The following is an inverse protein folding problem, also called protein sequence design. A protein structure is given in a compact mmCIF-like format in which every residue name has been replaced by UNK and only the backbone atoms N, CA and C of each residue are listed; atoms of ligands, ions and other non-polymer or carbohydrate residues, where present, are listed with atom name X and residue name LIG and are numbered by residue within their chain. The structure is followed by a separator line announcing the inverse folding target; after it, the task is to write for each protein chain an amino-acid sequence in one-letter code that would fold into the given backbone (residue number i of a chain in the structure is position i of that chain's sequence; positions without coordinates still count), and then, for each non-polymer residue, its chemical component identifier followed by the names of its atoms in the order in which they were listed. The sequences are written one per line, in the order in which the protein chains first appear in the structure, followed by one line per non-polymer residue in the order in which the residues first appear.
data_IF_454153116126
#
_entry.id   IF_454153116126
#
_cell.length_a   1.000
_cell.length_b   1.000
_cell.length_c   1.000
_cell.angle_alpha   90.00
_cell.angle_beta   90.00
_cell.angle_gamma   90.00
#
_symmetry.space_group_name_H-M   'P 1'
#
loop_
_entity.id
_entity.type
_entity.pdbx_description
1 polymer ?
#
# COMPACT_ATOMS: atom_id res chain seq x y z
N UNK A 1 -33.63 18.50 -15.16
CA UNK A 1 -33.64 16.85 -15.39
C UNK A 1 -32.49 16.30 -16.07
N UNK A 2 -31.52 16.92 -16.71
CA UNK A 2 -30.30 16.37 -17.33
C UNK A 2 -29.25 16.55 -16.25
N UNK A 3 -29.56 17.41 -15.08
CA UNK A 3 -28.42 17.11 -13.42
C UNK A 3 -28.81 15.83 -12.57
N UNK A 4 -30.38 15.18 -12.87
CA UNK A 4 -30.01 14.09 -11.78
C UNK A 4 -29.55 12.97 -12.70
N UNK A 5 -29.75 13.05 -13.58
CA UNK A 5 -28.81 11.32 -14.71
C UNK A 5 -27.34 11.74 -14.46
N UNK A 6 -26.77 12.74 -13.62
CA UNK A 6 -25.26 12.61 -13.46
C UNK A 6 -25.06 12.07 -12.17
N UNK A 7 -25.83 12.40 -11.20
CA UNK A 7 -26.10 11.55 -10.01
C UNK A 7 -26.53 10.02 -9.87
N UNK A 8 -27.09 10.03 -11.05
CA UNK A 8 -27.83 8.56 -11.31
C UNK A 8 -27.26 7.68 -12.50
N UNK A 9 -26.11 7.86 -12.98
CA UNK A 9 -24.88 7.18 -13.04
C UNK A 9 -24.23 6.33 -12.25
N UNK A 10 -24.89 5.54 -12.16
CA UNK A 10 -25.07 4.24 -11.34
C UNK A 10 -23.30 4.40 -10.84
N UNK A 11 -22.95 4.96 -9.63
CA UNK A 11 -21.56 4.71 -8.79
C UNK A 11 -20.83 3.54 -9.69
N UNK A 12 -20.05 3.29 -10.87
CA UNK A 12 -19.78 2.26 -11.07
C UNK A 12 -18.66 1.83 -9.58
N UNK A 13 -19.00 1.02 -9.14
CA UNK A 13 -18.04 0.27 -7.99
C UNK A 13 -17.10 -0.82 -8.14
N UNK A 14 -16.93 -0.88 -9.66
CA UNK A 14 -15.88 -1.34 -10.34
C UNK A 14 -15.05 -0.96 -11.37
N UNK A 15 -14.20 -0.39 -10.90
CA UNK A 15 -13.07 -0.03 -12.21
C UNK A 15 -12.00 -1.09 -12.57
N UNK A 16 -11.39 -0.56 -13.98
CA UNK A 16 -10.78 -1.09 -14.93
C UNK A 16 -9.75 -0.53 -15.18
N UNK A 17 -8.26 -1.28 -15.44
CA UNK A 17 -7.49 -0.50 -15.95
C UNK A 17 -6.60 -1.52 -16.71
N UNK A 18 -6.08 -0.95 -17.88
CA UNK A 18 -5.31 -2.08 -18.61
C UNK A 18 -4.12 -1.77 -18.51
N UNK A 19 -3.76 -3.34 -18.07
CA UNK A 19 -1.94 -3.24 -17.68
C UNK A 19 -2.00 -4.43 -18.61
N UNK A 20 -0.48 -4.72 -19.44
CA UNK A 20 -0.20 -5.21 -20.08
C UNK A 20 0.50 -6.59 -19.89
N UNK A 21 0.37 -6.83 -18.08
CA UNK A 21 1.07 -7.79 -17.28
C UNK A 21 -0.31 -8.28 -17.35
N UNK A 22 -1.42 -8.00 -16.47
CA UNK A 22 -2.18 -8.23 -16.35
C UNK A 22 -3.19 -8.61 -16.62
N UNK A 23 -3.55 -7.69 -17.63
CA UNK A 23 -4.61 -7.35 -18.84
C UNK A 23 -5.69 -6.22 -18.20
N UNK A 24 -5.99 -6.86 -17.26
CA UNK A 24 -6.95 -5.58 -16.18
C UNK A 24 -6.54 -5.89 -14.71
N UNK A 25 -6.04 -4.49 -14.30
CA UNK A 25 -6.83 -4.63 -12.98
C UNK A 25 -7.83 -3.67 -12.46
N UNK A 26 -8.09 -4.40 -11.19
CA UNK A 26 -9.62 -4.15 -11.39
C UNK A 26 -9.69 -2.48 -9.83
N UNK A 27 -9.96 -1.92 -9.36
CA UNK A 27 -10.38 -1.42 -8.69
C UNK A 27 -12.07 -0.67 -8.10
N UNK A 28 -11.91 -0.50 -7.20
CA UNK A 28 -13.25 0.39 -6.15
C UNK A 28 -12.77 1.37 -6.15
N UNK A 29 -14.19 2.63 -6.43
CA UNK A 29 -14.54 3.81 -6.29
C UNK A 29 -13.52 4.31 -5.18
N UNK A 30 -13.08 4.20 -4.15
CA UNK A 30 -12.35 4.44 -3.07
C UNK A 30 -10.88 4.25 -3.72
N UNK A 31 -10.42 3.02 -3.86
CA UNK A 31 -9.21 2.88 -4.31
C UNK A 31 -8.55 3.61 -5.48
N UNK A 32 -9.77 3.42 -6.65
CA UNK A 32 -9.59 4.47 -7.55
C UNK A 32 -9.53 6.19 -7.28
N UNK A 33 -9.86 6.61 -5.71
CA UNK A 33 -9.87 8.13 -5.24
C UNK A 33 -8.34 7.76 -4.38
N UNK A 34 -7.65 6.78 -4.30
CA UNK A 34 -6.25 6.66 -3.68
C UNK A 34 -5.45 7.25 -5.29
N UNK A 35 -5.86 6.08 -6.16
CA UNK A 35 -4.85 6.14 -7.08
C UNK A 35 -4.82 7.41 -7.72
N UNK A 36 -6.18 7.99 -7.97
CA UNK A 36 -5.95 9.62 -8.43
C UNK A 36 -5.51 10.54 -7.34
N UNK A 37 -4.67 10.31 -6.23
CA UNK A 37 -4.22 11.33 -5.27
C UNK A 37 -3.15 12.09 -6.65
N UNK A 38 -2.73 13.43 -5.90
CA UNK A 38 -1.56 13.86 -6.33
C UNK A 38 -0.18 13.00 -5.72
N UNK A 39 -0.30 12.66 -4.50
CA UNK A 39 0.72 11.85 -4.46
C UNK A 39 1.08 10.59 -5.06
N UNK A 40 0.45 9.88 -5.57
CA UNK A 40 0.37 8.54 -6.29
C UNK A 40 0.37 8.99 -7.85
N UNK A 41 -0.19 10.13 -8.36
CA UNK A 41 -0.36 10.46 -9.74
C UNK A 41 1.59 10.90 -10.01
N UNK A 42 1.97 11.36 -9.56
CA UNK A 42 2.98 12.16 -9.45
C UNK A 42 3.97 10.69 -9.92
N UNK A 43 4.14 9.67 -9.56
CA UNK A 43 4.51 8.58 -10.29
C UNK A 43 4.40 8.47 -11.37
N UNK A 44 3.86 8.88 -12.33
CA UNK A 44 3.65 8.81 -14.15
C UNK A 44 5.27 9.61 -14.73
N UNK A 45 5.98 9.99 -13.47
CA UNK A 45 6.83 11.17 -13.82
C UNK A 45 8.61 10.54 -13.26
N UNK A 46 8.24 9.43 -12.65
CA UNK A 46 9.37 8.52 -12.10
C UNK A 46 9.74 7.55 -12.71
N UNK A 47 10.62 7.30 -13.45
CA UNK A 47 10.95 5.58 -14.18
C UNK A 47 11.24 5.00 -13.19
N UNK A 48 11.13 3.24 -13.29
CA UNK A 48 11.00 2.71 -12.93
C UNK A 48 12.70 2.29 -12.59
N UNK A 49 13.22 2.33 -13.62
CA UNK A 49 14.48 2.02 -13.09
C UNK A 49 15.76 3.66 -13.76
N UNK A 50 15.23 4.33 -13.07
CA UNK A 50 16.23 5.67 -13.17
C UNK A 50 16.53 6.01 -14.68
N UNK A 51 17.78 5.83 -15.07
CA UNK A 51 18.94 5.69 -16.37
C UNK A 51 18.94 4.62 -16.96
N UNK A 52 18.33 3.49 -16.94
CA UNK A 52 18.24 2.53 -17.74
C UNK A 52 17.37 2.44 -19.09
N UNK A 53 16.84 3.49 -19.11
CA UNK A 53 15.95 3.46 -20.61
C UNK A 53 16.97 4.38 -21.53
N UNK A 54 18.65 4.91 -20.67
CA UNK A 54 19.40 5.17 -21.86
C UNK A 54 20.47 3.98 -22.78
N UNK A 55 20.26 2.90 -22.11
CA UNK A 55 20.66 1.77 -22.71
C UNK A 55 20.18 0.56 -23.07
N UNK A 56 18.73 0.36 -22.46
CA UNK A 56 17.66 -0.47 -23.09
C UNK A 56 16.68 0.23 -22.98
N UNK A 57 16.35 0.69 -24.47
CA UNK A 57 15.18 1.74 -24.65
C UNK A 57 13.30 1.24 -24.78
N UNK A 58 13.39 -0.26 -24.26
CA UNK A 58 12.34 -0.84 -23.90
C UNK A 58 11.78 -0.21 -22.12
N UNK A 59 12.87 -0.06 -21.16
CA UNK A 59 13.02 0.08 -20.14
C UNK A 59 12.60 1.70 -19.99
N UNK A 60 11.32 2.10 -20.50
CA UNK A 60 10.28 3.46 -20.46
C UNK A 60 9.58 3.53 -18.92
N UNK A 61 9.36 2.42 -18.71
CA UNK A 61 7.62 2.15 -17.68
C UNK A 61 8.68 2.98 -16.24
N UNK A 62 7.31 3.52 -15.89
CA UNK A 62 7.17 4.43 -14.83
C UNK A 62 6.91 3.63 -13.60
N UNK A 63 6.62 3.86 -12.33
CA UNK A 63 7.07 3.66 -11.00
C UNK A 63 4.78 3.77 -10.95
N UNK A 64 4.22 4.69 -11.61
CA UNK A 64 2.94 4.55 -11.82
C UNK A 64 2.10 3.25 -12.30
N UNK A 65 2.74 2.56 -13.42
CA UNK A 65 1.96 1.63 -13.76
C UNK A 65 2.54 0.16 -13.31
N UNK A 66 3.32 0.36 -12.22
CA UNK A 66 4.05 -0.71 -11.57
C UNK A 66 3.29 -0.89 -9.99
N UNK A 67 2.81 0.03 -9.21
CA UNK A 67 2.32 0.58 -8.08
C UNK A 67 0.57 -0.43 -7.97
N UNK A 68 0.06 -0.47 -9.29
CA UNK A 68 -1.36 -1.24 -9.60
C UNK A 68 -0.75 -2.48 -9.69
N UNK A 69 0.29 -2.40 -10.49
CA UNK A 69 0.66 -4.04 -10.98
C UNK A 69 0.73 -4.66 -9.46
N UNK A 70 1.27 -4.16 -8.76
CA UNK A 70 1.73 -4.77 -7.46
C UNK A 70 0.41 -4.84 -6.50
N UNK A 71 -0.21 -3.99 -6.37
CA UNK A 71 -1.85 -4.13 -5.62
C UNK A 71 -2.51 -5.60 -6.09
N UNK A 72 -2.53 -5.41 -7.29
CA UNK A 72 -2.95 -6.42 -8.24
C UNK A 72 -2.48 -7.95 -7.84
N UNK A 73 -1.05 -7.91 -7.91
CA UNK A 73 -0.18 -9.18 -7.35
C UNK A 73 -0.34 -9.30 -5.93
N UNK A 74 -0.69 -8.59 -5.33
CA UNK A 74 -0.83 -8.96 -3.33
C UNK A 74 -1.58 -9.26 -3.71
N UNK A 75 -3.16 -8.94 -3.91
CA UNK A 75 -4.29 -9.44 -3.90
C UNK A 75 -4.56 -10.78 -4.61
N UNK A 76 -3.95 -11.19 -5.51
CA UNK A 76 -3.76 -12.28 -6.01
C UNK A 76 -3.45 -13.43 -4.76
N UNK A 77 -2.23 -12.91 -4.12
CA UNK A 77 -1.24 -13.65 -3.15
C UNK A 77 -2.30 -13.47 -1.83
N UNK A 78 -2.68 -12.78 -1.15
CA UNK A 78 -3.57 -12.87 -0.65
C UNK A 78 -5.14 -13.87 -0.52
N UNK A 79 -5.59 -13.80 -1.93
CA UNK A 79 -6.79 -14.44 -1.52
C UNK A 79 -6.62 -15.92 -1.94
N UNK A 80 -5.37 -16.53 -2.82
CA UNK A 80 -4.26 -17.58 -2.44
C UNK A 80 -4.16 -18.11 -0.93
N UNK A 81 -3.74 -17.35 -0.22
CA UNK A 81 -3.48 -17.61 0.96
C UNK A 81 -4.20 -17.58 2.28
N UNK A 82 -5.41 -16.84 1.99
CA UNK A 82 -6.87 -16.60 2.86
C UNK A 82 -7.65 -18.11 2.54
N UNK A 83 -7.58 -18.84 1.25
CA UNK A 83 -8.68 -19.63 0.65
C UNK A 83 -7.82 -21.10 1.03
N UNK A 84 -6.58 -21.11 1.18
CA UNK A 84 -5.37 -22.43 1.13
C UNK A 84 -4.74 -22.58 2.42
N UNK A 85 -5.23 -21.59 3.38
CA UNK A 85 -4.62 -21.74 4.51
C UNK A 85 -6.40 -22.09 5.87
N UNK A 86 -5.98 -23.03 6.76
CA UNK A 86 -6.50 -23.29 8.12
C UNK A 86 -7.07 -21.38 8.65
N UNK A 87 -8.09 -20.72 9.19
CA UNK A 87 -8.11 -19.90 9.62
C UNK A 87 -7.21 -19.91 10.99
N UNK A 88 -6.94 -21.03 11.60
CA UNK A 88 -6.28 -21.47 13.13
C UNK A 88 -4.76 -20.77 12.66
N UNK A 89 -4.14 -20.87 11.64
CA UNK A 89 -2.88 -20.66 11.00
C UNK A 89 -3.01 -18.88 11.14
N UNK A 90 -3.86 -18.23 10.31
CA UNK A 90 -3.75 -16.68 9.92
C UNK A 90 -4.69 -15.79 11.16
N UNK A 91 -5.33 -16.65 12.09
CA UNK A 91 -5.99 -15.81 13.03
C UNK A 91 -7.12 -14.57 12.15
N UNK A 92 -7.22 -15.28 11.39
CA UNK A 92 -8.35 -14.15 10.71
C UNK A 92 -9.69 -14.71 10.52
N UNK A 93 -10.80 -14.19 11.38
CA UNK A 93 -12.16 -14.95 11.64
C UNK A 93 -13.00 -14.18 10.86
N UNK A 94 -13.84 -14.74 10.50
CA UNK A 94 -15.19 -14.09 9.43
C UNK A 94 -14.54 -13.58 8.63
N UNK A 95 -16.00 -12.61 7.76
CA UNK A 95 -15.81 -12.12 6.60
C UNK A 95 -15.24 -10.90 6.45
N UNK A 96 -15.51 -10.08 7.57
CA UNK A 96 -15.33 -8.64 7.91
C UNK A 96 -13.43 -8.33 7.84
N UNK A 97 -12.72 -9.49 8.63
CA UNK A 97 -11.84 -9.10 9.05
C UNK A 97 -10.74 -9.79 7.86
N UNK A 98 -10.95 -10.60 6.65
CA UNK A 98 -10.51 -10.26 5.10
C UNK A 98 -10.88 -10.00 4.74
N UNK A 99 -11.62 -8.91 4.33
CA UNK A 99 -12.36 -7.75 3.21
C UNK A 99 -11.34 -6.44 4.19
N UNK A 100 -11.17 -6.69 5.34
CA UNK A 100 -10.38 -5.45 5.85
C UNK A 100 -8.62 -6.14 6.03
N UNK A 101 -8.43 -6.92 6.38
CA UNK A 101 -6.98 -7.08 5.10
C UNK A 101 -6.64 -7.42 4.13
N UNK A 102 -7.47 -8.01 3.32
CA UNK A 102 -7.35 -8.03 1.99
C UNK A 102 -6.98 -6.33 1.89
N UNK A 103 -8.56 -5.73 1.98
CA UNK A 103 -8.00 -3.76 1.45
C UNK A 103 -6.63 -3.31 2.03
N UNK A 104 -6.46 -3.51 2.99
CA UNK A 104 -5.34 -3.13 3.87
C UNK A 104 -4.04 -3.60 3.05
N UNK A 105 -4.09 -4.57 2.50
CA UNK A 105 -2.35 -5.15 1.22
C UNK A 105 -2.76 -4.53 0.20
N UNK A 106 -3.86 -4.54 -0.59
CA UNK A 106 -3.67 -3.66 -1.25
C UNK A 106 -3.68 -2.04 -1.50
N UNK A 107 -4.13 -1.43 -0.06
CA UNK A 107 -3.52 0.13 -0.13
C UNK A 107 -2.39 0.01 0.11
N UNK A 108 -2.00 -0.53 0.88
CA UNK A 108 -0.19 -0.72 1.26
C UNK A 108 0.59 -1.26 -0.22
N UNK A 109 0.04 -1.85 -0.56
CA UNK A 109 0.86 -2.20 -1.80
C UNK A 109 0.90 -1.61 -3.07
N UNK A 110 -0.65 -0.87 -2.99
CA UNK A 110 -0.85 0.47 -4.03
C UNK A 110 0.31 2.03 -3.32
N UNK A 111 0.22 1.82 -1.96
CA UNK A 111 1.27 3.27 -1.84
C UNK A 111 2.62 3.05 -1.29
N UNK A 112 3.04 1.82 -1.49
CA UNK A 112 4.51 1.73 -0.72
C UNK A 112 5.61 2.13 -1.62
N UNK A 113 5.62 2.85 -2.85
CA UNK A 113 6.49 3.32 -3.46
C UNK A 113 5.97 4.86 -3.63
N UNK A 114 5.39 5.13 -3.16
CA UNK A 114 5.06 6.61 -3.15
C UNK A 114 6.18 7.82 -2.70
N UNK A 115 7.22 7.13 -1.72
CA UNK A 115 7.94 7.80 -1.36
C UNK A 115 9.25 8.24 -2.44
N UNK A 116 9.25 7.41 -3.52
CA UNK A 116 10.42 7.43 -4.64
C UNK A 116 10.71 9.12 -4.93
N UNK A 117 11.75 9.17 -5.27
CA UNK A 117 12.35 10.33 -5.88
C UNK A 117 12.65 9.98 -7.40
N UNK A 118 12.99 11.16 -8.16
CA UNK A 118 13.44 11.43 -9.47
C UNK A 118 15.15 10.84 -9.56
N UNK A 119 15.15 9.69 -10.65
CA UNK A 119 16.20 9.02 -10.40
C UNK A 119 16.39 7.67 -9.53
N UNK A 120 15.17 7.50 -8.62
CA UNK A 120 14.85 6.27 -7.55
C UNK A 120 16.22 6.13 -6.51
N UNK A 121 16.45 5.23 -6.58
CA UNK A 121 18.14 4.95 -6.11
C UNK A 121 19.36 5.29 -6.04
N UNK A 122 19.28 5.68 -7.25
CA UNK A 122 20.60 6.96 -8.03
C UNK A 122 20.52 8.44 -7.65
N UNK A 123 19.61 9.04 -6.53
CA UNK A 123 19.22 10.00 -6.31
C UNK A 123 19.08 9.55 -4.57
N UNK A 124 18.99 8.97 -3.84
CA UNK A 124 18.80 8.36 -2.46
C UNK A 124 20.21 8.82 -1.45
N UNK A 125 21.36 8.33 -2.28
CA UNK A 125 22.27 8.50 -1.88
C UNK A 125 23.16 10.29 -1.26
N UNK A 126 21.99 11.48 -2.26
CA UNK A 126 22.30 12.37 -2.01
C UNK A 126 21.67 13.06 -1.30
N UNK A 127 20.55 12.40 -0.74
CA UNK A 127 20.23 13.05 0.81
C UNK A 127 20.46 13.11 1.97
N UNK A 128 19.90 13.99 2.88
CA UNK A 128 20.79 13.67 4.43
C UNK A 128 20.27 11.97 4.69
N UNK A 129 20.96 11.76 5.75
CA UNK A 129 21.18 10.35 6.51
C UNK A 129 19.92 10.35 6.63
N UNK A 130 18.88 9.58 7.00
CA UNK A 130 17.46 8.82 7.08
C UNK A 130 16.39 9.81 6.40
N UNK A 131 16.40 10.20 5.15
CA UNK A 131 15.36 10.23 4.12
C UNK A 131 15.75 9.49 2.67
N UNK A 132 15.73 7.63 3.19
CA UNK A 132 15.24 7.38 2.15
C UNK A 132 14.14 7.38 1.84
N UNK A 133 13.85 6.34 0.11
CA UNK A 133 12.03 6.36 -0.27
C UNK A 133 10.89 5.58 1.18
N UNK A 134 11.48 4.80 1.88
CA UNK A 134 10.71 4.18 2.77
C UNK A 134 10.23 5.59 3.90
N UNK A 135 11.18 6.57 4.27
CA UNK A 135 11.15 7.21 5.19
C UNK A 135 10.08 8.79 4.41
N UNK A 136 9.87 8.20 3.53
CA UNK A 136 9.32 9.66 2.77
C UNK A 136 7.65 9.29 2.43
N UNK A 137 7.82 7.67 2.02
CA UNK A 137 6.51 7.15 1.84
C UNK A 137 6.16 7.06 3.10
N UNK A 138 6.47 6.87 4.21
CA UNK A 138 5.81 6.84 5.25
C UNK A 138 4.86 8.81 5.76
N UNK A 139 5.73 9.50 5.66
CA UNK A 139 5.63 10.92 5.43
C UNK A 139 4.38 10.88 4.51
N UNK A 140 4.19 10.70 3.04
CA UNK A 140 3.09 10.46 2.37
C UNK A 140 2.33 10.29 3.04
N UNK A 141 2.19 9.23 3.36
CA UNK A 141 0.96 8.30 3.89
C UNK A 141 0.37 8.93 5.09
N UNK A 142 1.12 9.64 5.91
CA UNK A 142 0.75 10.42 7.03
C UNK A 142 0.40 11.81 6.56
N UNK A 143 0.43 12.34 5.23
CA UNK A 143 -0.02 13.84 4.90
C UNK A 143 -1.41 13.87 5.06
N UNK A 144 -1.97 15.27 5.09
CA UNK A 144 -3.12 15.59 5.26
C UNK A 144 -4.29 15.11 3.88
N UNK A 145 -3.63 15.13 2.87
CA UNK A 145 -3.98 14.15 1.48
C UNK A 145 -4.61 13.42 2.08
N UNK A 146 -3.62 11.81 2.24
CA UNK A 146 -4.03 10.76 2.08
C UNK A 146 -4.94 10.51 3.82
N UNK A 147 -4.81 11.15 4.46
CA UNK A 147 -5.57 10.98 5.68
C UNK A 147 -7.39 11.44 5.43
N UNK A 148 -7.45 12.21 4.41
CA UNK A 148 -8.98 12.43 4.01
C UNK A 148 -9.05 11.50 2.83
N UNK A 149 -8.53 10.24 2.41
CA UNK A 149 -8.90 9.24 1.70
C UNK A 149 -8.27 7.92 2.53
N UNK A 150 -8.55 7.93 3.59
CA UNK A 150 -8.23 6.86 4.67
C UNK A 150 -9.25 6.96 5.25
N UNK A 151 -9.97 7.97 5.38
CA UNK A 151 -11.23 8.02 6.10
C UNK A 151 -12.49 7.90 5.95
N UNK A 152 -12.25 7.67 3.91
CA UNK A 152 -13.43 7.43 3.49
C UNK A 152 -13.66 6.03 3.02
N UNK A 153 -12.07 5.25 2.89
CA UNK A 153 -12.01 4.00 3.03
C UNK A 153 -12.40 3.18 3.88
N UNK A 154 -13.51 3.51 5.36
CA UNK A 154 -13.54 2.87 6.42
C UNK A 154 -12.60 2.11 6.66
N UNK A 155 -11.44 2.78 6.52
CA UNK A 155 -10.53 1.49 7.73
C UNK A 155 -10.01 1.93 8.97
N UNK A 156 -11.35 2.13 9.34
CA UNK A 156 -11.24 2.33 11.07
C UNK A 156 -10.82 1.06 11.81
N UNK A 157 -9.94 1.24 12.30
CA UNK A 157 -9.05 0.63 13.25
C UNK A 157 -9.84 -0.77 13.98
N UNK A 158 -10.02 -1.84 13.60
CA UNK A 158 -10.11 -2.55 14.94
C UNK A 158 -9.04 -2.31 15.78
N UNK A 159 -9.72 -1.97 16.95
CA UNK A 159 -8.46 -1.73 18.32
C UNK A 159 -8.11 -2.61 18.30
N UNK A 160 -6.81 -2.73 17.96
CA UNK A 160 -5.86 -3.42 18.32
C UNK A 160 -5.62 -3.49 19.72
N UNK A 161 -6.43 -4.37 20.74
CA UNK A 161 -6.11 -4.02 22.23
C UNK A 161 -4.78 -4.52 22.11
N UNK A 162 -3.63 -3.54 22.06
CA UNK A 162 -2.43 -4.27 22.90
C UNK A 162 -2.79 -3.94 23.90
N UNK A 163 -3.07 -5.34 24.64
CA UNK A 163 -3.23 -5.70 26.03
C UNK A 163 -1.44 -5.16 26.65
N UNK A 164 -1.94 -4.42 27.53
CA UNK A 164 -1.11 -3.94 28.12
C UNK A 164 -1.03 -4.73 29.26
N UNK A 165 -0.18 -5.31 29.51
CA UNK A 165 -0.32 -6.35 30.47
C UNK A 165 -0.10 -5.11 31.84
N UNK A 166 -1.06 -5.25 32.59
CA UNK A 166 -1.64 -4.41 33.62
C UNK A 166 -1.61 -5.50 34.37
N UNK A 167 -0.51 -6.29 34.83
CA UNK A 167 -0.44 -6.75 36.15
C UNK A 167 0.94 -7.20 37.09
N UNK A 168 1.25 -6.18 37.44
CA UNK A 168 2.62 -6.49 38.37
C UNK A 168 2.12 -8.17 39.10
N UNK A 169 3.11 -8.75 38.75
CA UNK A 169 3.32 -9.62 39.62
C UNK A 169 4.30 -10.36 39.46
N UNK A 170 5.56 -11.13 39.64
CA UNK A 170 6.49 -11.23 40.21
C UNK A 170 6.34 -13.11 39.20
N UNK A 171 7.85 -12.85 38.13
CA UNK A 171 8.67 -13.78 37.83
C UNK A 171 10.29 -13.88 37.96
N UNK A 172 10.95 -14.47 38.66
CA UNK A 172 12.13 -14.20 39.05
C UNK A 172 13.38 -14.96 38.09
N UNK A 173 14.50 -14.07 38.28
CA UNK A 173 16.18 -15.03 37.72
C UNK A 173 16.38 -14.67 36.45
N UNK A 174 16.57 -13.73 36.11
CA UNK A 174 18.23 -13.24 35.96
C UNK A 174 18.80 -14.11 35.21
N UNK A 175 18.97 -14.16 33.78
CA UNK A 175 20.34 -14.35 33.27
C UNK A 175 21.19 -13.18 32.37
N UNK A 176 22.34 -12.66 32.83
CA UNK A 176 23.01 -11.46 32.54
C UNK A 176 23.79 -12.67 31.03
N UNK A 177 23.57 -11.95 29.45
CA UNK A 177 24.47 -12.26 28.49
C UNK A 177 25.85 -11.08 28.66
N UNK A 178 26.77 -11.68 28.72
CA UNK A 178 28.23 -10.12 28.62
C UNK A 178 28.41 -10.15 27.71
N UNK A 179 28.74 -9.79 26.38
CA UNK A 179 29.16 -9.24 25.36
C UNK A 179 30.51 -8.18 25.69
N UNK A 180 31.74 -8.89 26.06
CA UNK A 180 32.66 -7.98 25.86
C UNK A 180 33.34 -7.83 24.93
N UNK A 181 33.93 -6.53 24.36
CA UNK A 181 34.79 -6.09 23.51
C UNK A 181 36.38 -6.69 23.97
#
# INVERSE_FOLDING_TARGET
MFEKRAEEMARKNNHEIRDPMYAFIHLDSEERQVLNSVSVQRLRHIHQFALTYLVCPGATHRRFEHSPGVMELATRIYDIVVNTSSPDVLEIDGDYEKEYYRRTVRMAALVHDIGHAPFSHASEDLFPPARDHEAMTLRLIESEEMERLWKRLRMSSISVRCSTPTSVSACPARTRISLTT
#
